data_IF_585096075013
#
_entry.id   IF_585096075013
#
_cell.length_a   1.000
_cell.length_b   1.000
_cell.length_c   1.000
_cell.angle_alpha   90.00
_cell.angle_beta   90.00
_cell.angle_gamma   90.00
#
_symmetry.space_group_name_H-M   'P 1'
#
loop_
_entity.id
_entity.type
_entity.pdbx_description
1 polymer ?
#
# COMPACT_ATOMS: atom_id res chain seq x y z
N UNK A 1 3.18 -9.13 -13.36
CA UNK A 1 2.79 -10.29 -12.60
C UNK A 1 1.43 -9.94 -12.05
N UNK A 2 0.72 -10.70 -11.19
CA UNK A 2 -0.69 -10.56 -11.40
C UNK A 2 -0.95 -10.37 -9.48
N UNK A 3 -1.68 -9.91 -8.86
CA UNK A 3 -2.35 -9.90 -7.51
C UNK A 3 -1.98 -11.04 -7.13
N UNK A 4 -2.26 -12.09 -7.21
CA UNK A 4 -2.01 -13.73 -7.15
C UNK A 4 -0.42 -14.19 -6.63
N UNK A 5 0.32 -13.19 -7.63
CA UNK A 5 1.60 -13.68 -7.11
C UNK A 5 2.63 -12.61 -6.31
N UNK A 6 1.98 -11.89 -5.99
CA UNK A 6 2.01 -10.53 -5.22
C UNK A 6 2.71 -11.36 -3.49
N UNK A 7 3.54 -11.36 -3.32
CA UNK A 7 4.28 -12.31 -2.15
C UNK A 7 4.21 -11.14 -0.71
N UNK A 8 2.95 -10.96 -0.27
CA UNK A 8 2.75 -10.23 0.73
C UNK A 8 3.83 -10.40 2.04
N UNK A 9 4.44 -9.18 2.59
CA UNK A 9 5.06 -9.75 3.93
C UNK A 9 4.39 -10.05 5.03
N UNK A 10 3.50 -10.19 5.19
CA UNK A 10 2.10 -10.17 6.16
C UNK A 10 0.99 -10.17 5.82
N UNK A 11 0.35 -11.78 6.50
CA UNK A 11 -0.77 -12.09 6.06
C UNK A 11 -2.30 -10.71 5.62
N UNK A 12 -2.00 -10.16 4.85
CA UNK A 12 -3.68 -9.22 4.97
C UNK A 12 -4.67 -9.97 5.13
N UNK A 13 -5.60 -8.94 5.80
CA UNK A 13 -7.09 -9.27 6.17
C UNK A 13 -7.78 -9.03 4.82
N UNK A 14 -9.19 -10.00 4.96
CA UNK A 14 -9.46 -9.96 3.98
C UNK A 14 -10.18 -8.66 3.09
N UNK A 15 -10.72 -7.30 3.16
CA UNK A 15 -10.63 -6.02 2.85
C UNK A 15 -9.63 -5.10 2.25
N UNK A 16 -8.22 -5.42 3.06
CA UNK A 16 -7.28 -5.10 2.49
C UNK A 16 -6.78 -5.67 1.12
N UNK A 17 -6.87 -7.03 0.84
CA UNK A 17 -6.52 -7.89 0.06
C UNK A 17 -7.57 -7.05 -1.52
N UNK A 18 -8.72 -7.07 -1.24
CA UNK A 18 -9.65 -6.76 -1.72
C UNK A 18 -9.44 -5.28 -2.25
N UNK A 19 -8.96 -4.34 -1.45
CA UNK A 19 -8.88 -2.96 -1.97
C UNK A 19 -7.98 -2.66 -2.72
N UNK A 20 -6.50 -3.79 -2.23
CA UNK A 20 -5.03 -3.48 -3.10
C UNK A 20 -5.38 -4.34 -4.17
N UNK A 21 -6.31 -5.72 -4.83
CA UNK A 21 -6.40 -5.74 -5.59
C UNK A 21 -7.20 -4.63 -7.14
N UNK A 22 -8.09 -3.85 -6.36
CA UNK A 22 -8.79 -2.46 -6.89
C UNK A 22 -7.76 -1.61 -7.24
N UNK A 23 -7.08 -1.09 -6.40
CA UNK A 23 -6.00 -0.07 -6.31
C UNK A 23 -5.07 -0.01 -7.53
N UNK A 24 -4.04 -1.33 -7.05
CA UNK A 24 -2.99 -1.46 -7.26
C UNK A 24 -2.43 -1.08 -9.17
N UNK A 25 -3.10 -1.18 -10.02
CA UNK A 25 -2.76 -0.86 -11.13
C UNK A 25 -3.45 0.34 -11.94
N UNK A 26 -4.78 1.08 -10.82
CA UNK A 26 -5.06 2.53 -10.44
C UNK A 26 -4.37 3.78 -10.81
N UNK A 27 -4.25 4.47 -11.89
CA UNK A 27 -3.11 6.09 -11.87
C UNK A 27 -3.39 6.78 -10.55
N UNK A 28 -4.52 6.82 -10.52
CA UNK A 28 -4.88 7.58 -8.89
C UNK A 28 -6.29 6.87 -8.39
N UNK A 29 -6.13 6.71 -6.98
CA UNK A 29 -7.16 5.91 -6.23
C UNK A 29 -7.01 6.63 -4.77
N UNK A 30 -8.61 6.75 -4.29
CA UNK A 30 -8.34 7.26 -2.91
C UNK A 30 -8.73 6.56 -2.05
N UNK A 31 -8.06 6.27 -1.31
CA UNK A 31 -8.58 5.01 0.51
C UNK A 31 -9.45 5.93 1.21
N UNK A 32 -10.27 5.90 1.50
CA UNK A 32 -11.48 6.31 2.46
C UNK A 32 -11.77 5.54 3.94
N UNK A 33 -10.76 5.05 4.24
CA UNK A 33 -11.23 4.09 5.37
C UNK A 33 -10.86 4.29 6.10
N UNK A 34 -11.39 3.60 7.62
CA UNK A 34 -11.27 4.35 8.73
C UNK A 34 -10.12 4.24 9.44
N UNK A 35 -10.14 4.58 10.84
CA UNK A 35 -8.76 4.50 11.44
C UNK A 35 -9.04 3.21 11.63
N UNK A 36 -7.46 2.78 11.76
CA UNK A 36 -7.09 1.23 12.71
C UNK A 36 -7.10 0.08 10.93
N UNK A 37 -8.25 0.20 10.14
CA UNK A 37 -8.18 -0.95 8.92
C UNK A 37 -6.95 -0.89 8.23
N UNK A 38 -5.84 -0.40 8.71
CA UNK A 38 -4.33 -1.09 7.61
C UNK A 38 -4.43 -0.16 6.81
N UNK A 39 -4.49 1.29 6.88
CA UNK A 39 -4.75 1.88 5.34
C UNK A 39 -3.11 2.10 5.01
N UNK A 40 -1.93 2.12 5.54
CA UNK A 40 -0.72 2.28 5.48
C UNK A 40 -0.36 1.20 4.80
N UNK A 41 -0.37 -0.06 5.62
CA UNK A 41 0.04 -1.39 5.10
C UNK A 41 -0.77 -1.28 3.39
N UNK A 42 -1.76 -0.78 3.34
CA UNK A 42 -2.55 -1.42 1.89
C UNK A 42 -1.30 -0.47 1.02
N UNK A 43 -0.84 0.93 0.94
CA UNK A 43 -0.41 2.10 0.51
C UNK A 43 1.15 1.30 0.30
N UNK A 44 1.73 0.59 0.96
CA UNK A 44 2.94 0.12 1.46
C UNK A 44 2.69 -1.33 0.03
N UNK A 45 2.27 -2.32 0.29
CA UNK A 45 2.00 -3.18 -0.49
C UNK A 45 1.87 -2.95 -1.54
N UNK A 46 0.92 -1.80 -2.29
CA UNK A 46 0.56 -1.09 -3.72
C UNK A 46 1.94 -1.05 -4.31
N UNK A 47 3.29 -0.14 -3.33
CA UNK A 47 4.09 0.30 -3.94
C UNK A 47 5.39 -0.95 -3.87
N UNK A 48 5.06 -1.98 -3.34
CA UNK A 48 5.78 -3.08 -3.19
C UNK A 48 5.20 -3.87 -4.80
N UNK A 49 4.20 -4.23 -4.89
CA UNK A 49 3.36 -4.54 -6.07
C UNK A 49 4.16 -3.96 -7.43
N UNK A 50 4.04 -2.09 -7.40
CA UNK A 50 4.69 -1.63 -8.46
C UNK A 50 6.00 -1.83 -8.66
N UNK A 51 6.53 -1.83 -7.49
CA UNK A 51 8.22 -1.89 -7.44
C UNK A 51 8.63 -3.31 -7.95
N UNK A 52 7.91 -4.44 -7.88
CA UNK A 52 8.22 -5.64 -8.18
C UNK A 52 8.01 -6.14 -9.89
N UNK A 53 6.80 -5.15 -9.95
CA UNK A 53 6.47 -5.34 -11.54
C UNK A 53 7.03 -4.41 -12.56
N UNK A 54 8.47 -4.04 -11.63
CA UNK A 54 9.22 -2.89 -12.66
C UNK A 54 8.61 -1.89 -13.21
N UNK A 55 7.42 -0.85 -12.72
CA UNK A 55 6.29 -0.09 -12.70
C UNK A 55 7.08 1.23 -12.11
N UNK A 56 7.56 1.32 -11.00
CA UNK A 56 8.04 1.86 -10.69
C UNK A 56 9.27 1.66 -9.98
N UNK A 57 10.70 2.57 -9.46
CA UNK A 57 11.77 2.57 -8.89
C UNK A 57 12.30 3.48 -7.54
N UNK A 58 10.77 3.97 -7.45
CA UNK A 58 10.60 4.46 -6.15
C UNK A 58 9.08 4.99 -5.62
N UNK A 59 9.60 5.52 -4.56
CA UNK A 59 7.82 6.41 -4.54
C UNK A 59 8.40 7.67 -3.06
N UNK A 60 7.37 8.71 -3.31
CA UNK A 60 7.19 10.07 -2.55
C UNK A 60 6.16 10.07 -1.84
N UNK A 61 6.07 9.56 -0.89
CA UNK A 61 5.25 9.64 0.64
C UNK A 61 5.31 11.55 1.29
N UNK A 62 4.08 11.67 1.03
CA UNK A 62 3.59 13.40 1.32
C UNK A 62 2.64 13.12 2.67
N UNK A 63 2.94 13.32 3.71
CA UNK A 63 2.32 13.60 4.76
C UNK A 63 2.41 14.66 5.83
N UNK A 64 2.17 14.87 6.87
CA UNK A 64 1.75 15.87 7.70
C UNK A 64 2.93 15.29 8.47
N UNK A 65 3.41 16.73 9.40
CA UNK A 65 4.95 16.30 10.19
C UNK A 65 4.44 15.45 11.39
N UNK A 66 3.13 15.66 11.91
CA UNK A 66 3.12 14.13 12.98
C UNK A 66 2.95 12.57 12.82
N UNK A 67 2.73 12.63 10.99
CA UNK A 67 2.58 11.35 10.96
C UNK A 67 4.25 11.10 10.59
N UNK A 68 4.98 11.77 10.01
CA UNK A 68 6.23 11.60 9.38
C UNK A 68 7.21 10.10 10.44
N UNK A 69 7.24 10.47 11.47
CA UNK A 69 7.83 9.56 12.52
C UNK A 69 6.93 8.21 12.42
N UNK A 70 5.75 7.86 12.20
CA UNK A 70 5.40 6.84 12.04
C UNK A 70 5.24 5.99 10.97
N UNK A 71 5.65 6.66 9.74
CA UNK A 71 6.46 6.07 8.61
C UNK A 71 7.99 5.74 8.26
N UNK A 72 8.42 6.51 9.36
CA UNK A 72 9.89 5.96 9.40
C UNK A 72 10.03 4.82 10.34
N UNK A 73 9.61 5.28 11.24
CA UNK A 73 9.50 3.72 12.57
C UNK A 73 8.90 2.34 12.42
N UNK A 74 7.94 2.84 11.83
CA UNK A 74 6.45 1.95 12.33
C UNK A 74 5.84 1.41 11.19
N UNK A 75 5.80 1.70 9.45
CA UNK A 75 5.65 1.18 9.10
C UNK A 75 6.74 0.63 7.91
#
# INVERSE_FOLDING_TARGET
MTIEQYEYKTTPYKHQRETLARSCEETNFALFLEMGLGKSKILIDNMAYLFQAGKISGALIVAPKGVLDNWDINE
#
